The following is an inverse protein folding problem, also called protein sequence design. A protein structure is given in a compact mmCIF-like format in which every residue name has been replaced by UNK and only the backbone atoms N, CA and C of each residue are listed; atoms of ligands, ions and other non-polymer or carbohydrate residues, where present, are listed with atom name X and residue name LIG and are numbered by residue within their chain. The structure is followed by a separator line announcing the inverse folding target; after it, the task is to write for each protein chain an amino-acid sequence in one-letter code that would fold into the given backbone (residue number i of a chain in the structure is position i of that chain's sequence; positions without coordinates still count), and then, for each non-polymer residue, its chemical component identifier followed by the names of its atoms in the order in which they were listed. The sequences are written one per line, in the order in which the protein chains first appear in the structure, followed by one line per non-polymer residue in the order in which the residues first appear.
data_IF_860152989804
#
_entry.id   IF_860152989804
#
_cell.length_a   1.000
_cell.length_b   1.000
_cell.length_c   1.000
_cell.angle_alpha   90.00
_cell.angle_beta   90.00
_cell.angle_gamma   90.00
#
_symmetry.space_group_name_H-M   'P 1'
#
loop_
_entity.id
_entity.type
_entity.pdbx_description
1 polymer ?
#
# COMPACT_ATOMS: atom_id res chain seq x y z
N UNK A 1 5.66 7.42 -26.61
CA UNK A 1 5.27 7.54 -26.02
C UNK A 1 6.81 8.71 -25.43
N UNK A 2 6.31 10.06 -24.92
CA UNK A 2 7.52 10.85 -24.76
C UNK A 2 8.00 10.71 -23.29
N UNK A 3 9.02 9.83 -23.54
CA UNK A 3 9.85 9.39 -22.43
C UNK A 3 10.72 11.22 -22.35
N UNK A 4 11.33 11.30 -21.33
CA UNK A 4 12.26 12.50 -20.93
C UNK A 4 13.45 11.52 -21.84
N UNK A 5 14.07 12.21 -22.75
CA UNK A 5 14.68 11.92 -23.84
C UNK A 5 16.32 11.57 -22.54
N UNK A 6 16.89 11.79 -21.82
CA UNK A 6 18.08 11.93 -20.71
C UNK A 6 17.61 11.21 -19.79
N UNK A 7 16.47 10.63 -19.52
CA UNK A 7 15.93 9.48 -18.27
C UNK A 7 15.78 8.36 -19.69
N UNK A 8 15.88 8.30 -20.28
CA UNK A 8 15.88 6.83 -21.60
C UNK A 8 17.19 6.68 -21.80
N UNK A 9 18.05 7.38 -21.68
CA UNK A 9 19.31 6.93 -21.66
C UNK A 9 20.07 6.77 -20.48
N UNK A 10 19.06 6.27 -19.45
CA UNK A 10 19.41 5.60 -18.02
C UNK A 10 18.28 4.49 -18.06
N UNK A 11 18.46 3.88 -19.08
CA UNK A 11 17.07 3.07 -18.99
C UNK A 11 18.19 1.55 -18.86
N UNK A 12 19.18 1.25 -19.00
CA UNK A 12 19.97 0.45 -18.78
C UNK A 12 20.41 0.40 -17.54
N UNK A 13 20.97 1.35 -17.15
CA UNK A 13 21.17 1.60 -15.39
C UNK A 13 19.78 1.20 -14.60
N UNK A 14 19.00 1.98 -15.01
CA UNK A 14 18.02 1.59 -14.18
C UNK A 14 17.55 0.09 -14.11
N UNK A 15 17.66 -0.81 -15.08
CA UNK A 15 17.35 -2.26 -15.21
C UNK A 15 18.41 -2.62 -14.52
N UNK A 16 19.52 -2.28 -14.39
CA UNK A 16 20.75 -2.66 -13.52
C UNK A 16 20.59 -2.91 -12.20
N UNK A 17 20.01 -1.58 -11.37
CA UNK A 17 19.49 -1.65 -10.06
C UNK A 17 18.35 -2.16 -9.63
N UNK A 18 17.19 -1.76 -10.64
CA UNK A 18 15.79 -2.65 -10.07
C UNK A 18 16.47 -4.14 -9.97
N UNK A 19 17.16 -4.77 -10.91
CA UNK A 19 17.57 -6.68 -10.74
C UNK A 19 18.17 -6.89 -9.68
N UNK A 20 19.36 -5.76 -9.31
CA UNK A 20 19.99 -5.76 -7.98
C UNK A 20 19.24 -5.75 -6.69
N UNK A 21 18.02 -4.81 -6.83
CA UNK A 21 17.62 -4.95 -5.32
C UNK A 21 16.66 -6.05 -5.84
N UNK A 22 15.85 -6.79 -6.51
CA UNK A 22 15.04 -7.97 -7.01
C UNK A 22 16.35 -9.01 -6.71
N UNK A 23 17.14 -9.33 -6.74
CA UNK A 23 18.19 -10.45 -6.00
C UNK A 23 18.50 -9.96 -4.72
N UNK A 24 18.44 -9.12 -4.47
CA UNK A 24 18.41 -9.14 -2.74
C UNK A 24 17.38 -8.16 -1.93
N UNK A 25 16.25 -8.90 -2.15
CA UNK A 25 14.80 -8.36 -1.56
C UNK A 25 15.32 -8.40 0.04
N UNK A 26 14.93 -7.79 0.87
CA UNK A 26 14.42 -7.40 2.20
C UNK A 26 12.74 -7.11 2.66
N UNK A 27 12.87 -7.52 4.13
CA UNK A 27 11.43 -7.99 4.31
C UNK A 27 10.92 -6.61 5.67
N UNK A 28 9.69 -6.10 4.97
CA UNK A 28 8.80 -5.01 6.18
C UNK A 28 10.31 -3.93 6.29
N UNK A 29 10.76 -3.88 8.09
CA UNK A 29 11.43 -2.89 7.98
C UNK A 29 12.80 -2.61 8.34
N UNK A 30 13.02 -4.15 8.07
CA UNK A 30 14.36 -5.06 7.63
C UNK A 30 15.31 -4.22 6.13
N UNK A 31 14.76 -3.33 5.90
CA UNK A 31 15.39 -2.82 4.21
C UNK A 31 16.50 -2.21 4.35
N UNK A 32 17.85 -2.28 5.48
CA UNK A 32 18.49 -2.13 5.49
C UNK A 32 19.94 -1.87 4.58
N UNK A 33 19.97 -2.71 3.36
CA UNK A 33 20.98 -2.98 2.36
C UNK A 33 20.60 -2.26 1.38
N UNK A 34 18.94 -2.29 1.42
CA UNK A 34 18.38 -1.45 0.11
C UNK A 34 18.50 -0.32 0.23
N UNK A 35 18.37 0.24 1.32
CA UNK A 35 18.38 1.85 1.95
C UNK A 35 19.91 1.76 1.71
N UNK A 36 20.96 1.58 1.81
CA UNK A 36 22.12 1.83 1.79
C UNK A 36 22.95 1.53 0.31
N UNK A 37 22.14 0.73 -0.56
CA UNK A 37 22.22 1.35 -2.08
C UNK A 37 21.07 2.53 -2.63
N UNK A 38 19.94 2.63 -1.83
CA UNK A 38 19.47 3.88 -3.02
C UNK A 38 20.56 4.61 -1.99
N UNK A 39 20.88 5.13 -0.89
CA UNK A 39 21.78 6.44 -0.44
C UNK A 39 23.51 5.91 -1.14
N UNK A 40 23.70 5.16 -1.45
CA UNK A 40 25.08 4.83 -2.70
C UNK A 40 24.43 6.22 -4.18
N UNK A 41 23.46 5.42 -4.72
CA UNK A 41 22.81 5.82 -6.12
C UNK A 41 22.98 7.89 -5.41
N UNK A 42 21.87 7.51 -4.80
CA UNK A 42 21.65 9.18 -4.84
C UNK A 42 22.62 10.07 -4.37
N UNK A 43 24.03 9.65 -3.96
CA UNK A 43 25.34 10.25 -3.67
C UNK A 43 26.46 10.45 -4.74
N UNK A 44 25.98 9.47 -5.36
CA UNK A 44 26.89 9.60 -6.99
C UNK A 44 26.20 10.22 -8.10
N UNK A 45 24.56 10.89 -7.40
CA UNK A 45 24.20 11.96 -8.55
C UNK A 45 24.32 13.37 -8.13
N UNK A 46 24.71 13.28 -6.76
CA UNK A 46 25.29 14.64 -6.08
C UNK A 46 24.22 15.04 -4.85
N UNK A 47 23.77 14.30 -4.57
CA UNK A 47 22.77 13.68 -3.81
C UNK A 47 23.34 13.90 -2.34
N UNK A 48 23.39 15.07 -1.73
CA UNK A 48 23.87 14.79 -0.39
C UNK A 48 23.28 15.62 1.01
N UNK A 49 21.79 15.89 1.09
CA UNK A 49 20.73 16.47 1.81
C UNK A 49 19.77 14.58 1.90
N UNK A 50 20.73 14.16 2.84
CA UNK A 50 20.28 12.62 2.92
C UNK A 50 20.14 12.57 4.36
N UNK A 51 18.56 11.70 4.57
CA UNK A 51 18.85 11.44 6.10
C UNK A 51 18.01 10.25 6.01
N UNK A 52 18.16 9.11 7.34
CA UNK A 52 18.94 7.98 7.35
C UNK A 52 17.78 7.29 8.02
N UNK A 53 16.82 6.50 8.88
CA UNK A 53 16.99 5.82 9.86
C UNK A 53 15.18 6.22 10.12
N UNK A 54 14.38 6.57 9.19
CA UNK A 54 13.41 7.26 9.23
C UNK A 54 12.22 5.50 9.45
N UNK A 55 11.58 5.40 10.27
CA UNK A 55 10.78 4.62 10.55
C UNK A 55 12.04 3.13 10.52
N UNK A 56 13.00 2.85 10.95
CA UNK A 56 14.17 2.43 11.28
C UNK A 56 14.84 1.83 9.93
N UNK A 57 14.50 1.43 8.98
CA UNK A 57 15.31 1.57 7.33
C UNK A 57 15.46 2.47 6.41
N UNK A 58 14.08 3.68 6.22
CA UNK A 58 13.61 4.43 5.60
C UNK A 58 14.62 5.51 5.33
N UNK A 59 14.46 6.17 4.13
CA UNK A 59 15.45 7.73 4.55
C UNK A 59 14.67 8.68 3.51
N UNK A 60 14.66 9.68 3.55
CA UNK A 60 14.22 10.73 2.62
C UNK A 60 15.82 12.05 2.19
N UNK A 61 15.60 11.81 1.32
CA UNK A 61 16.49 13.11 0.52
C UNK A 61 15.97 14.27 -0.04
N UNK A 62 16.79 15.05 -0.39
CA UNK A 62 16.01 16.59 -0.85
C UNK A 62 17.13 17.00 -1.80
N UNK A 63 16.32 17.79 -2.69
CA UNK A 63 16.75 18.03 -3.89
C UNK A 63 16.40 19.92 -3.92
N UNK A 64 17.27 20.51 -3.89
CA UNK A 64 16.52 21.99 -4.08
C UNK A 64 16.77 22.67 -5.44
N UNK A 65 16.05 22.44 -5.95
CA UNK A 65 15.47 23.20 -7.01
C UNK A 65 16.06 24.59 -7.22
N UNK A 66 16.49 25.98 -8.10
CA UNK A 66 17.19 26.84 -8.60
C UNK A 66 16.22 28.08 -7.74
N UNK A 67 15.19 28.04 -7.27
CA UNK A 67 14.45 29.32 -6.60
C UNK A 67 13.82 28.80 -5.35
N UNK A 68 13.31 29.34 -4.37
CA UNK A 68 12.30 29.12 -3.71
C UNK A 68 10.88 28.70 -3.79
N UNK A 69 10.22 27.89 -3.31
CA UNK A 69 9.02 26.97 -3.56
C UNK A 69 8.54 26.13 -2.83
N UNK A 70 7.25 25.63 -3.16
CA UNK A 70 7.05 24.40 -2.23
C UNK A 70 7.63 23.34 -1.97
N UNK A 71 7.59 22.36 -0.94
CA UNK A 71 8.54 21.22 -0.72
C UNK A 71 6.92 19.82 -1.77
N UNK A 72 7.64 19.26 -2.39
CA UNK A 72 6.57 18.36 -3.45
C UNK A 72 7.41 16.63 -2.81
N UNK A 73 6.70 16.26 -1.93
CA UNK A 73 7.40 14.35 -1.61
C UNK A 73 6.77 13.63 -3.11
N UNK A 74 8.14 12.92 -3.30
CA UNK A 74 7.84 11.35 -3.76
C UNK A 74 8.27 10.82 -3.27
N UNK A 75 7.23 9.32 -3.29
CA UNK A 75 7.14 8.38 -2.57
C UNK A 75 8.06 6.70 -3.12
N UNK A 76 8.36 6.12 -2.97
CA UNK A 76 8.31 4.72 -3.53
C UNK A 76 8.60 3.99 -2.48
N UNK A 77 8.27 2.74 -2.38
CA UNK A 77 8.16 1.91 -1.29
C UNK A 77 9.41 0.76 -1.70
N UNK A 78 9.72 0.33 -0.48
CA UNK A 78 11.33 -0.75 -0.75
C UNK A 78 11.16 -1.93 -0.16
N UNK A 79 10.43 -2.72 0.45
CA UNK A 79 10.09 -3.90 1.48
C UNK A 79 9.68 -5.02 0.42
N UNK A 80 10.25 -6.00 0.62
CA UNK A 80 9.67 -7.19 -0.72
C UNK A 80 8.73 -8.10 0.68
N UNK A 81 8.35 -9.53 -0.41
CA UNK A 81 7.58 -10.06 0.14
C UNK A 81 8.31 -11.21 0.92
N UNK A 82 7.44 -12.25 1.79
CA UNK A 82 7.96 -13.63 2.26
C UNK A 82 7.34 -14.30 1.45
N UNK A 83 7.82 -14.62 -0.25
CA UNK A 83 7.21 -15.35 -1.12
C UNK A 83 8.76 -16.21 -1.54
N UNK A 84 8.78 -17.65 -2.07
CA UNK A 84 9.98 -18.21 -2.68
C UNK A 84 9.57 -18.01 -4.12
N UNK A 85 10.53 -17.31 -5.07
CA UNK A 85 9.98 -16.30 -5.88
C UNK A 85 10.14 -18.47 -7.26
N UNK A 86 9.59 -17.82 -8.22
CA UNK A 86 9.64 -19.09 -9.18
C UNK A 86 9.54 -18.97 -10.93
N UNK A 87 10.18 -17.41 -10.89
CA UNK A 87 10.54 -16.62 -11.79
C UNK A 87 11.00 -17.19 -13.11
N UNK A 88 12.01 -18.04 -12.71
CA UNK A 88 13.09 -18.54 -13.41
C UNK A 88 14.05 -17.57 -14.41
N UNK A 89 13.94 -16.27 -13.70
CA UNK A 89 14.73 -15.66 -14.05
C UNK A 89 16.34 -15.27 -13.72
N UNK A 90 17.04 -14.80 -14.82
CA UNK A 90 18.84 -14.97 -14.14
C UNK A 90 18.81 -14.13 -13.06
N UNK A 91 18.31 -12.98 -12.52
CA UNK A 91 18.15 -12.34 -11.75
C UNK A 91 17.17 -12.49 -10.38
N UNK A 92 16.60 -13.26 -10.68
CA UNK A 92 15.84 -14.36 -9.35
C UNK A 92 16.21 -14.07 -8.26
N UNK A 93 15.66 -13.91 -7.24
CA UNK A 93 16.27 -13.38 -5.61
C UNK A 93 16.95 -14.43 -5.13
N UNK A 94 17.92 -14.18 -4.77
CA UNK A 94 19.35 -14.89 -3.86
C UNK A 94 19.08 -15.03 -2.54
N UNK A 95 18.02 -14.74 -1.51
CA UNK A 95 17.79 -14.60 -0.91
C UNK A 95 16.39 -15.92 -0.37
N UNK A 96 16.60 -17.05 0.00
CA UNK A 96 15.44 -18.21 -0.04
C UNK A 96 14.03 -17.67 0.75
N UNK A 97 13.28 -17.55 0.11
CA UNK A 97 11.92 -17.19 0.88
C UNK A 97 11.71 -15.72 0.69
N UNK A 98 12.23 -14.67 0.14
CA UNK A 98 11.83 -13.60 -0.37
C UNK A 98 12.02 -13.22 -1.29
N UNK A 99 11.12 -12.48 -1.85
CA UNK A 99 10.68 -11.89 -3.64
C UNK A 99 10.73 -10.30 -3.28
N UNK A 100 10.71 -9.82 -4.76
CA UNK A 100 9.59 -8.74 -4.53
C UNK A 100 8.53 -9.08 -5.54
N UNK A 101 7.36 -9.04 -5.05
CA UNK A 101 6.44 -9.94 -5.64
C UNK A 101 5.39 -8.47 -5.94
N UNK A 102 5.52 -7.62 -5.49
CA UNK A 102 4.58 -6.22 -5.46
C UNK A 102 5.31 -5.09 -6.51
N UNK A 103 6.43 -5.15 -6.97
CA UNK A 103 7.23 -4.39 -7.67
C UNK A 103 7.72 -2.94 -7.17
N UNK A 104 8.07 -3.47 -6.15
CA UNK A 104 8.60 -2.10 -4.89
C UNK A 104 10.10 -1.98 -5.16
N UNK A 105 11.03 -2.78 -5.76
CA UNK A 105 12.20 -2.79 -7.01
C UNK A 105 12.19 -1.46 -8.01
N UNK A 106 11.13 -2.45 -8.84
CA UNK A 106 10.60 -1.25 -9.89
C UNK A 106 10.75 0.30 -9.16
N UNK A 107 9.27 0.39 -8.36
CA UNK A 107 9.07 1.47 -7.88
C UNK A 107 10.28 2.98 -7.15
N UNK A 108 11.22 1.86 -6.40
CA UNK A 108 12.60 2.51 -6.05
C UNK A 108 13.57 2.73 -7.07
N UNK A 109 13.47 2.06 -8.36
CA UNK A 109 14.29 2.14 -9.16
C UNK A 109 13.96 3.26 -10.28
N UNK A 110 12.74 3.80 -10.29
CA UNK A 110 11.89 4.81 -11.04
C UNK A 110 12.51 6.11 -10.29
N UNK A 111 11.98 6.52 -9.27
CA UNK A 111 12.06 7.72 -8.06
C UNK A 111 13.46 7.94 -8.02
N UNK A 112 14.99 6.85 -8.31
CA UNK A 112 16.04 6.93 -8.22
C UNK A 112 16.42 7.04 -10.10
N UNK A 113 15.44 7.00 -10.61
CA UNK A 113 16.07 7.76 -12.28
C UNK A 113 15.37 9.02 -12.27
N UNK A 114 13.80 9.76 -11.47
CA UNK A 114 13.42 10.65 -11.32
C UNK A 114 14.38 11.26 -10.78
N UNK A 115 15.44 11.18 -9.50
CA UNK A 115 15.92 11.51 -8.98
C UNK A 115 17.84 11.76 -9.41
N UNK A 116 17.74 10.80 -10.24
CA UNK A 116 19.84 11.23 -11.12
C UNK A 116 19.00 12.48 -11.91
N UNK A 117 17.91 12.85 -12.42
CA UNK A 117 17.41 13.58 -13.55
C UNK A 117 17.26 14.92 -12.84
N UNK A 118 16.55 15.21 -12.04
CA UNK A 118 16.00 15.79 -11.12
C UNK A 118 17.85 17.05 -10.31
N UNK A 119 18.54 16.10 -9.93
CA UNK A 119 19.77 16.25 -9.31
C UNK A 119 20.65 17.37 -10.91
N UNK A 120 20.46 16.75 -11.68
CA UNK A 120 21.04 16.89 -12.56
C UNK A 120 21.28 18.20 -13.45
N UNK A 121 19.82 18.45 -13.77
CA UNK A 121 18.81 19.38 -13.79
C UNK A 121 18.61 20.67 -13.33
N UNK A 122 18.14 20.25 -12.00
CA UNK A 122 17.35 21.25 -11.07
C UNK A 122 16.65 22.23 -11.85
N UNK A 123 15.72 21.61 -13.31
CA UNK A 123 14.77 22.73 -13.69
C UNK A 123 13.70 23.51 -12.58
N UNK A 124 13.43 23.44 -11.55
CA UNK A 124 12.51 23.87 -11.13
C UNK A 124 12.81 24.94 -9.56
N UNK A 125 11.73 25.56 -9.05
CA UNK A 125 11.50 26.01 -8.23
C UNK A 125 11.29 25.40 -6.61
N UNK A 126 11.78 25.48 -5.42
CA UNK A 126 11.30 24.34 -4.70
C UNK A 126 12.26 23.41 -4.07
N UNK A 127 11.70 22.39 -3.46
CA UNK A 127 11.97 21.35 -3.24
C UNK A 127 11.37 20.15 -3.38
N UNK A 128 12.35 18.81 -3.89
CA UNK A 128 11.88 17.75 -3.80
C UNK A 128 12.07 16.79 -2.42
N UNK A 129 11.36 15.97 -2.01
CA UNK A 129 11.63 14.66 -0.90
C UNK A 129 11.57 13.94 -1.61
N UNK A 130 12.63 12.87 -1.37
CA UNK A 130 12.60 12.01 -2.06
C UNK A 130 12.28 10.98 -0.62
N UNK A 131 11.24 10.14 -1.04
CA UNK A 131 10.68 9.64 0.55
C UNK A 131 10.80 7.95 -0.25
N UNK A 132 11.49 6.60 0.21
CA UNK A 132 12.18 5.82 -0.13
C UNK A 132 11.61 4.98 1.42
N UNK A 133 10.37 4.23 1.46
CA UNK A 133 9.84 4.20 2.48
C UNK A 133 9.92 2.38 2.69
N UNK A 134 10.24 1.99 4.02
CA UNK A 134 9.78 0.13 4.53
C UNK A 134 8.50 -0.23 4.80
N UNK A 135 8.52 -1.48 5.18
CA UNK A 135 7.26 -2.78 5.43
C UNK A 135 6.26 -1.88 5.12
N UNK A 136 5.41 -1.38 3.25
CA UNK A 136 4.38 -1.45 3.10
C UNK A 136 3.41 -2.66 3.02
N UNK A 137 4.31 -3.66 3.13
CA UNK A 137 3.34 -4.68 2.60
C UNK A 137 3.00 -5.43 4.15
N UNK A 138 3.48 -5.14 4.98
CA UNK A 138 2.89 -5.31 6.88
C UNK A 138 3.92 -4.40 7.51
N UNK A 139 3.05 -3.54 8.65
CA UNK A 139 3.40 -3.00 9.79
C UNK A 139 3.55 -1.54 9.40
N UNK A 140 3.18 -1.38 8.44
CA UNK A 140 2.14 0.80 8.01
C UNK A 140 3.73 1.55 7.84
N UNK A 141 4.76 1.14 7.53
CA UNK A 141 6.01 1.88 7.13
C UNK A 141 5.86 3.56 7.13
N UNK A 142 4.74 3.94 6.29
CA UNK A 142 3.97 5.17 6.16
C UNK A 142 3.29 5.52 6.89
N UNK A 143 2.71 5.15 7.88
CA UNK A 143 1.96 5.54 9.22
C UNK A 143 3.57 5.76 10.50
N UNK A 144 4.29 5.14 10.51
CA UNK A 144 5.40 5.22 10.94
C UNK A 144 6.76 6.66 10.70
N UNK A 145 6.59 6.57 9.56
CA UNK A 145 7.38 7.49 9.05
C UNK A 145 6.23 9.07 9.17
N UNK A 146 5.34 9.13 9.02
CA UNK A 146 3.95 10.01 9.53
C UNK A 146 4.45 10.07 10.89
N UNK A 147 4.51 9.19 11.96
CA UNK A 147 4.58 9.50 13.21
C UNK A 147 5.85 10.20 13.55
N UNK A 148 6.91 9.90 13.37
CA UNK A 148 8.41 10.37 13.35
C UNK A 148 8.25 11.56 13.04
N UNK A 149 7.48 12.19 12.36
CA UNK A 149 7.17 13.94 11.82
C UNK A 149 7.48 13.74 10.27
N UNK A 150 7.57 12.78 9.30
CA UNK A 150 8.00 13.02 8.26
C UNK A 150 7.38 14.35 7.45
N UNK A 151 6.50 14.70 7.49
CA UNK A 151 5.47 15.65 7.19
C UNK A 151 6.18 17.25 7.59
N UNK A 152 6.14 16.93 9.22
CA UNK A 152 6.67 18.60 9.86
C UNK A 152 8.24 19.08 9.32
N UNK A 153 8.94 18.03 9.38
CA UNK A 153 10.20 17.95 9.68
C UNK A 153 10.69 18.79 8.15
N UNK A 154 10.42 17.49 6.81
CA UNK A 154 10.87 18.25 5.86
C UNK A 154 9.57 19.27 5.13
N UNK A 155 9.01 19.91 5.49
CA UNK A 155 7.96 20.94 5.37
C UNK A 155 7.38 20.57 4.10
N UNK A 156 6.47 19.28 4.04
CA UNK A 156 6.18 18.45 2.53
C UNK A 156 4.61 19.28 2.79
N UNK A 157 4.43 19.85 1.24
CA UNK A 157 3.03 20.32 1.03
C UNK A 157 2.39 19.54 0.42
N UNK A 158 2.51 18.74 -0.39
CA UNK A 158 1.92 17.33 -1.15
C UNK A 158 2.53 16.50 -1.50
N UNK A 159 2.19 15.00 -2.07
CA UNK A 159 2.68 13.92 -2.15
C UNK A 159 2.31 13.23 -2.73
N UNK A 160 3.05 11.99 -3.69
CA UNK A 160 2.54 11.39 -4.83
C UNK A 160 3.51 10.46 -5.08
N UNK A 161 2.77 9.02 -5.62
CA UNK A 161 3.44 7.75 -5.71
C UNK A 161 2.74 7.23 -6.75
N UNK A 162 3.59 6.34 -7.83
CA UNK A 162 3.26 5.37 -8.33
C UNK A 162 3.26 4.24 -7.91
N UNK A 163 2.42 3.18 -8.52
CA UNK A 163 2.53 1.50 -8.36
C UNK A 163 2.48 1.19 -9.72
N UNK A 164 2.80 -0.02 -10.10
CA UNK A 164 3.03 -0.52 -11.23
C UNK A 164 1.72 -1.79 -11.28
N UNK A 165 1.15 -2.02 -12.55
CA UNK A 165 0.02 -3.16 -12.89
C UNK A 165 0.24 -3.86 -13.74
N UNK A 166 0.37 -5.42 -13.49
CA UNK A 166 0.70 -6.07 -14.07
C UNK A 166 -1.24 -6.24 -14.54
N UNK A 167 -1.17 -6.51 -16.39
CA UNK A 167 -2.15 -7.09 -17.02
C UNK A 167 -2.66 -5.49 -17.54
N UNK A 168 -2.68 -4.53 -17.22
CA UNK A 168 -2.35 -2.91 -17.73
C UNK A 168 -1.77 -3.06 -18.35
N UNK A 169 -2.05 -2.18 -20.03
CA UNK A 169 -1.42 -1.79 -21.36
C UNK A 169 -0.02 -1.24 -20.68
N UNK A 170 1.15 -1.56 -21.29
CA UNK A 170 2.38 -0.84 -21.21
C UNK A 170 2.84 0.68 -21.37
N UNK A 171 3.18 1.18 -20.08
CA UNK A 171 3.02 2.55 -20.09
C UNK A 171 2.46 3.32 -19.92
N UNK A 172 0.94 2.23 -19.50
CA UNK A 172 -0.50 3.19 -19.29
C UNK A 172 -0.18 4.06 -17.94
N UNK A 173 -0.71 5.06 -17.75
CA UNK A 173 -1.09 5.53 -16.75
C UNK A 173 -2.44 5.96 -16.26
N UNK A 174 -3.21 5.35 -15.13
CA UNK A 174 -4.19 5.24 -14.45
C UNK A 174 -4.62 5.85 -13.40
N UNK A 175 -5.57 6.25 -13.17
CA UNK A 175 -5.71 7.03 -11.32
C UNK A 175 -7.47 7.24 -11.69
N UNK A 176 -7.48 8.13 -10.35
CA UNK A 176 -9.32 8.22 -10.14
C UNK A 176 -8.98 9.65 -9.21
N UNK A 177 -10.26 10.04 -8.56
CA UNK A 177 -10.48 10.97 -7.74
C UNK A 177 -11.36 10.56 -7.06
N UNK A 178 -10.48 10.83 -5.85
CA UNK A 178 -11.75 10.36 -4.84
C UNK A 178 -10.72 8.78 -3.99
N UNK A 179 -11.28 8.33 -3.36
CA UNK A 179 -10.64 6.53 -3.00
C UNK A 179 -10.50 5.61 -4.09
N UNK A 180 -9.34 5.32 -4.54
CA UNK A 180 -8.69 4.71 -5.09
C UNK A 180 -8.23 3.33 -4.59
N UNK A 181 -7.96 3.02 -3.49
CA UNK A 181 -7.75 1.55 -2.61
C UNK A 181 -8.66 1.48 -1.45
N UNK A 182 -8.97 0.55 -1.07
CA UNK A 182 -10.00 0.11 0.14
C UNK A 182 -8.97 0.63 1.32
N UNK A 183 -9.72 1.20 2.95
CA UNK A 183 -8.85 0.50 4.12
C UNK A 183 -9.16 -0.41 4.56
N UNK A 184 -8.20 -1.30 5.27
CA UNK A 184 -8.01 -2.46 5.55
C UNK A 184 -8.42 -2.55 7.12
N UNK A 185 -9.41 -3.55 7.39
CA UNK A 185 -9.19 -3.89 9.16
C UNK A 185 -9.46 -5.13 9.62
N UNK A 186 -9.47 -5.54 10.96
CA UNK A 186 -9.08 -6.53 11.09
C UNK A 186 -10.11 -6.84 12.12
N UNK A 187 -10.44 -8.02 12.52
CA UNK A 187 -11.67 -8.14 13.76
C UNK A 187 -11.39 -9.84 14.34
N UNK A 188 -10.97 -9.74 15.47
CA UNK A 188 -11.34 -11.05 16.56
C UNK A 188 -12.55 -11.00 17.23
N UNK A 189 -12.79 -11.86 17.78
CA UNK A 189 -13.76 -12.86 18.41
C UNK A 189 -13.96 -13.79 19.04
N UNK A 190 -13.44 -13.45 20.29
CA UNK A 190 -13.68 -14.38 21.34
C UNK A 190 -14.55 -15.08 21.94
N UNK A 191 -15.47 -16.23 22.12
CA UNK A 191 -16.52 -16.78 22.70
C UNK A 191 -15.72 -17.57 23.72
N UNK A 192 -16.49 -17.23 25.11
CA UNK A 192 -16.26 -18.25 26.20
C UNK A 192 -17.32 -18.80 26.61
N UNK A 193 -17.53 -19.60 27.01
CA UNK A 193 -18.95 -21.16 27.80
C UNK A 193 -17.74 -21.55 28.67
N UNK A 194 -18.94 -22.64 29.03
CA UNK A 194 -18.35 -23.77 29.55
C UNK A 194 -18.67 -25.22 28.92
N UNK A 195 -17.86 -25.84 29.38
CA UNK A 195 -17.44 -27.39 28.43
C UNK A 195 -18.52 -28.11 29.71
N UNK A 196 -18.95 -29.48 28.75
CA UNK A 196 -19.24 -30.40 29.67
C UNK A 196 -19.25 -31.88 28.41
N UNK A 197 -19.90 -32.80 28.96
CA UNK A 197 -20.06 -34.19 28.83
C UNK A 197 -20.84 -33.88 27.46
N UNK A 198 -20.36 -34.60 25.51
CA UNK A 198 -21.69 -34.28 25.14
C UNK A 198 -22.76 -34.83 24.75
N UNK A 199 -23.18 -35.92 25.94
CA UNK A 199 -24.50 -36.19 25.80
C UNK A 199 -25.19 -35.27 26.97
N UNK A 200 -24.43 -34.16 27.54
CA UNK A 200 -25.18 -33.89 29.08
C UNK A 200 -25.46 -31.97 28.60
N UNK A 201 -25.63 -31.71 27.48
CA UNK A 201 -25.37 -30.25 27.15
C UNK A 201 -26.32 -29.35 27.95
N UNK A 202 -27.15 -29.56 28.86
CA UNK A 202 -28.16 -28.91 29.98
C UNK A 202 -26.85 -28.77 31.50
N UNK A 203 -25.79 -29.37 31.19
CA UNK A 203 -25.32 -29.06 32.30
C UNK A 203 -23.46 -27.96 31.97
N UNK A 204 -23.82 -27.67 30.44
CA UNK A 204 -22.82 -26.69 29.93
C UNK A 204 -23.18 -25.55 29.37
N UNK A 205 -22.25 -24.66 29.05
CA UNK A 205 -22.83 -23.70 27.97
C UNK A 205 -22.03 -23.38 26.58
N UNK A 206 -21.98 -23.49 25.66
CA UNK A 206 -21.89 -24.01 24.34
C UNK A 206 -21.43 -23.26 23.83
N UNK A 207 -20.20 -22.94 23.20
CA UNK A 207 -19.57 -21.71 22.35
C UNK A 207 -19.79 -21.96 20.73
N UNK A 208 -20.14 -23.51 20.61
CA UNK A 208 -20.17 -23.77 18.66
C UNK A 208 -21.42 -22.85 18.53
N UNK A 209 -22.70 -22.95 19.00
CA UNK A 209 -23.83 -22.38 18.62
C UNK A 209 -23.85 -20.88 18.31
N UNK A 210 -23.45 -20.12 19.44
CA UNK A 210 -23.36 -18.66 19.61
C UNK A 210 -21.99 -18.19 18.59
N UNK A 211 -20.89 -19.08 18.16
CA UNK A 211 -20.06 -18.86 17.01
C UNK A 211 -20.72 -18.40 15.57
N UNK A 212 -21.45 -19.94 15.57
CA UNK A 212 -22.28 -19.66 14.08
C UNK A 212 -23.23 -18.56 13.97
N UNK A 213 -23.71 -18.68 14.86
CA UNK A 213 -24.77 -17.35 14.65
C UNK A 213 -24.03 -16.15 14.60
N UNK A 214 -23.30 -15.43 15.18
CA UNK A 214 -22.29 -13.74 15.23
C UNK A 214 -21.77 -14.09 13.46
N UNK A 215 -21.36 -15.69 13.53
CA UNK A 215 -20.74 -15.03 11.89
C UNK A 215 -21.97 -15.13 10.49
N UNK A 216 -22.98 -15.73 11.13
CA UNK A 216 -24.08 -15.41 9.96
C UNK A 216 -24.51 -14.31 10.61
N UNK A 217 -24.55 -13.24 11.65
CA UNK A 217 -25.21 -12.22 12.03
C UNK A 217 -24.40 -10.85 11.18
N UNK A 218 -23.12 -11.59 11.56
CA UNK A 218 -22.18 -10.46 10.61
C UNK A 218 -22.55 -10.04 9.32
N UNK A 219 -23.05 -11.38 8.54
CA UNK A 219 -23.28 -10.88 7.00
C UNK A 219 -24.21 -10.18 6.82
N UNK A 220 -25.25 -9.73 7.75
CA UNK A 220 -26.69 -8.75 7.96
C UNK A 220 -26.14 -7.33 8.23
N UNK A 221 -24.65 -7.19 8.13
CA UNK A 221 -23.97 -5.60 8.34
C UNK A 221 -24.06 -5.37 6.63
N UNK A 222 -23.26 -6.05 6.09
CA UNK A 222 -23.35 -5.55 4.35
C UNK A 222 -24.97 -5.52 3.67
N UNK A 223 -25.59 -6.80 3.80
CA UNK A 223 -26.90 -7.18 3.44
C UNK A 223 -28.09 -6.14 4.34
N UNK A 224 -27.83 -5.57 5.72
CA UNK A 224 -28.93 -4.84 5.94
C UNK A 224 -28.90 -3.96 6.72
N UNK A 225 -27.55 -3.13 7.09
CA UNK A 225 -26.85 -2.09 7.88
C UNK A 225 -26.27 -1.29 6.53
N UNK A 226 -25.26 -1.43 5.62
CA UNK A 226 -24.70 -0.81 5.00
C UNK A 226 -25.47 -0.14 3.31
N UNK A 227 -25.42 0.53 3.35
CA UNK A 227 -25.65 1.56 2.27
C UNK A 227 -25.25 0.48 0.30
N UNK A 228 -26.43 -0.20 0.02
CA UNK A 228 -25.87 -0.84 -1.08
C UNK A 228 -25.35 0.02 -2.23
N UNK A 229 -25.41 1.18 -2.12
CA UNK A 229 -24.62 2.58 -3.14
C UNK A 229 -22.79 2.35 -3.16
N UNK A 230 -22.51 1.99 -1.65
CA UNK A 230 -21.36 1.79 -1.40
C UNK A 230 -20.51 0.39 -1.43
N UNK A 231 -19.24 0.83 -1.39
CA UNK A 231 -18.46 -0.97 -1.56
C UNK A 231 -17.89 -1.14 0.14
N UNK A 232 -18.24 -2.51 0.47
CA UNK A 232 -18.06 -3.40 1.68
C UNK A 232 -17.89 -4.65 1.65
N UNK A 233 -16.32 -4.54 1.93
CA UNK A 233 -16.61 -6.49 1.82
C UNK A 233 -15.93 -6.84 3.67
N UNK A 234 -17.12 -7.53 3.86
CA UNK A 234 -16.95 -7.83 5.30
C UNK A 234 -16.83 -9.56 4.93
N UNK A 235 -15.46 -10.57 5.34
CA UNK A 235 -15.31 -11.49 5.18
C UNK A 235 -14.43 -12.25 6.39
N UNK A 236 -15.57 -13.66 7.09
CA UNK A 236 -14.96 -14.08 8.07
C UNK A 236 -14.03 -15.57 7.22
N UNK A 237 -12.67 -15.71 7.79
CA UNK A 237 -12.28 -16.51 6.77
C UNK A 237 -11.58 -16.91 8.13
N UNK A 238 -11.75 -17.28 8.91
CA UNK A 238 -11.61 -17.82 10.22
C UNK A 238 -12.48 -18.36 11.35
N UNK A 239 -12.90 -19.48 11.26
CA UNK A 239 -13.49 -20.58 12.59
C UNK A 239 -12.78 -21.29 13.42
N UNK A 240 -12.56 -21.27 14.50
CA UNK A 240 -11.91 -22.30 15.27
C UNK A 240 -12.45 -22.81 16.96
N UNK A 241 -13.40 -24.52 16.75
CA UNK A 241 -13.71 -24.19 17.50
C UNK A 241 -13.92 -26.02 17.69
N UNK A 242 -14.19 -26.72 18.80
CA UNK A 242 -14.11 -28.57 19.34
C UNK A 242 -12.92 -28.76 18.84
N UNK A 243 -12.73 -30.10 19.97
CA UNK A 243 -11.75 -30.97 19.97
C UNK A 243 -12.13 -32.31 19.84
N UNK A 244 -13.58 -32.92 19.89
CA UNK A 244 -13.65 -33.75 19.80
C UNK A 244 -15.29 -34.43 20.36
N UNK A 245 -15.67 -35.30 19.73
CA UNK A 245 -17.45 -35.88 19.73
C UNK A 245 -17.91 -35.97 20.47
N UNK A 246 -17.39 -36.02 21.48
CA UNK A 246 -17.61 -36.45 23.09
C UNK A 246 -17.82 -35.20 24.13
N UNK A 247 -16.83 -34.00 23.73
CA UNK A 247 -17.04 -32.96 24.47
C UNK A 247 -17.66 -31.81 24.14
N UNK A 248 -18.69 -30.77 24.80
CA UNK A 248 -18.92 -29.89 24.40
C UNK A 248 -17.57 -28.89 24.76
N UNK A 249 -17.03 -27.74 23.37
CA UNK A 249 -15.97 -26.85 23.84
C UNK A 249 -16.42 -25.62 24.44
N UNK A 250 -15.44 -25.39 25.45
CA UNK A 250 -15.61 -24.13 26.26
C UNK A 250 -15.56 -22.73 25.59
N UNK A 251 -14.91 -23.11 24.25
CA UNK A 251 -14.36 -21.53 23.95
C UNK A 251 -14.52 -21.92 22.18
N UNK A 252 -15.05 -20.76 21.31
CA UNK A 252 -14.85 -20.51 20.33
C UNK A 252 -13.77 -19.61 19.65
N UNK A 253 -13.73 -19.53 18.59
CA UNK A 253 -13.03 -18.10 18.09
C UNK A 253 -13.38 -17.75 16.65
N UNK A 254 -13.56 -16.66 15.89
CA UNK A 254 -14.16 -16.09 14.74
C UNK A 254 -13.01 -15.01 14.41
N UNK A 255 -12.48 -14.93 12.90
CA UNK A 255 -11.44 -14.22 12.64
C UNK A 255 -11.49 -13.32 11.36
N UNK A 256 -11.43 -12.31 10.79
CA UNK A 256 -11.44 -12.04 9.53
C UNK A 256 -11.20 -10.75 9.54
N UNK A 257 -11.90 -9.77 7.74
CA UNK A 257 -11.47 -8.65 7.12
C UNK A 257 -11.96 -7.81 7.03
N UNK A 258 -11.95 -6.74 7.04
CA UNK A 258 -13.47 -5.50 6.74
C UNK A 258 -12.07 -4.91 5.33
N UNK A 259 -12.84 -4.42 4.17
CA UNK A 259 -12.50 -3.13 3.40
C UNK A 259 -13.71 -2.20 3.29
N UNK A 260 -12.93 -1.33 2.80
CA UNK A 260 -14.09 0.08 2.47
C UNK A 260 -13.48 1.18 2.17
N UNK A 261 -14.12 2.00 1.62
CA UNK A 261 -13.93 3.76 1.18
C UNK A 261 -13.86 4.67 2.07
N UNK A 262 -14.74 4.62 2.71
CA UNK A 262 -15.39 5.68 3.65
C UNK A 262 -15.30 5.32 5.24
N UNK A 263 -14.75 6.56 5.88
CA UNK A 263 -15.12 6.40 7.29
C UNK A 263 -15.98 6.16 8.05
N UNK A 264 -17.07 6.70 7.59
CA UNK A 264 -18.34 6.69 8.23
C UNK A 264 -19.23 5.14 8.24
N UNK A 265 -18.40 4.88 7.27
CA UNK A 265 -18.81 3.26 6.68
C UNK A 265 -18.29 2.34 7.53
N UNK A 266 -17.08 2.04 8.54
CA UNK A 266 -15.97 1.83 9.11
C UNK A 266 -16.36 1.77 10.18
N UNK A 267 -16.54 3.33 10.55
CA UNK A 267 -17.34 3.03 12.06
C UNK A 267 -18.79 2.63 12.40
N UNK A 268 -19.43 2.15 11.26
CA UNK A 268 -20.72 1.84 11.17
C UNK A 268 -20.49 0.30 11.38
N UNK A 269 -19.44 -0.37 10.99
CA UNK A 269 -18.91 -1.87 11.22
C UNK A 269 -18.47 -1.94 11.89
N UNK A 270 -17.87 -1.19 12.61
CA UNK A 270 -17.09 -2.08 13.79
C UNK A 270 -17.90 -1.90 15.12
N UNK A 271 -19.06 -0.71 14.89
CA UNK A 271 -20.32 -0.68 16.12
C UNK A 271 -20.93 -1.79 15.94
N UNK A 272 -21.86 -2.31 14.69
CA UNK A 272 -22.28 -3.16 14.54
C UNK A 272 -22.07 -4.60 14.88
N UNK A 273 -20.36 -4.90 14.51
CA UNK A 273 -20.09 -6.20 15.00
C UNK A 273 -19.98 -5.83 16.56
N UNK A 274 -19.63 -5.11 17.60
CA UNK A 274 -19.76 -4.84 18.59
C UNK A 274 -21.28 -4.92 19.11
N UNK A 275 -22.25 -4.55 18.24
CA UNK A 275 -23.50 -4.91 19.16
C UNK A 275 -24.44 -6.26 18.73
N UNK A 276 -23.96 -6.97 17.54
CA UNK A 276 -23.99 -7.93 17.54
C UNK A 276 -23.07 -9.14 18.51
N UNK A 277 -22.36 -8.69 19.28
CA UNK A 277 -21.58 -9.97 19.80
C UNK A 277 -22.35 -9.65 21.43
N UNK A 278 -22.48 -8.28 21.65
CA UNK A 278 -23.09 -7.89 22.72
C UNK A 278 -24.55 -8.89 22.41
N UNK A 279 -25.39 -9.12 22.31
CA UNK A 279 -26.71 -9.02 21.95
C UNK A 279 -26.56 -10.51 21.64
N UNK A 280 -25.35 -11.08 21.38
CA UNK A 280 -25.25 -13.09 21.03
C UNK A 280 -24.84 -13.67 22.69
N UNK A 281 -23.81 -12.47 23.01
CA UNK A 281 -23.64 -13.08 24.78
C UNK A 281 -24.50 -12.86 25.34
N UNK A 282 -25.43 -12.31 25.42
CA UNK A 282 -26.74 -12.18 26.39
C UNK A 282 -27.93 -13.70 26.19
N UNK A 283 -28.04 -13.49 24.62
CA UNK A 283 -28.55 -14.85 23.93
C UNK A 283 -28.28 -16.61 24.21
N UNK A 284 -26.86 -16.40 24.15
CA UNK A 284 -26.25 -17.90 24.35
C UNK A 284 -25.81 -17.86 25.79
N UNK A 285 -25.68 -17.06 26.56
CA UNK A 285 -25.24 -17.04 27.90
C UNK A 285 -23.91 -16.92 27.97
N UNK A 286 -23.16 -16.93 26.75
CA UNK A 286 -21.48 -17.51 26.60
C UNK A 286 -20.75 -15.63 27.35
N UNK A 287 -19.66 -15.52 27.36
CA UNK A 287 -18.83 -14.40 27.05
C UNK A 287 -18.43 -13.90 26.30
N UNK A 288 -18.64 -12.48 25.21
CA UNK A 288 -17.79 -12.67 23.80
C UNK A 288 -17.07 -11.41 24.49
N UNK A 289 -15.88 -11.50 23.66
CA UNK A 289 -14.95 -10.60 23.44
C UNK A 289 -14.56 -9.96 21.96
N UNK A 290 -14.99 -9.20 21.47
CA UNK A 290 -14.96 -8.50 20.03
C UNK A 290 -13.90 -7.15 20.13
N UNK A 291 -12.55 -7.54 19.58
CA UNK A 291 -11.77 -6.66 19.12
C UNK A 291 -11.94 -6.69 17.29
N UNK A 292 -11.63 -5.15 17.39
CA UNK A 292 -11.67 -4.56 15.90
C UNK A 292 -10.07 -3.75 16.06
N UNK A 293 -9.54 -4.13 14.61
CA UNK A 293 -8.06 -3.54 14.73
C UNK A 293 -8.26 -2.62 13.24
N UNK A 294 -8.16 -1.32 13.42
CA UNK A 294 -8.19 -0.43 12.12
C UNK A 294 -6.80 -0.93 11.59
N UNK A 295 -6.57 -0.96 10.32
CA UNK A 295 -5.48 -0.87 9.75
C UNK A 295 -5.31 0.15 9.09
N UNK A 296 -4.81 -0.24 7.55
CA UNK A 296 -4.63 1.19 6.83
C UNK A 296 -5.64 2.08 6.64
N UNK A 297 -6.19 3.21 6.23
CA UNK A 297 -6.80 3.99 6.07
C UNK A 297 -7.32 4.16 4.39
N UNK A 298 -8.15 4.29 3.66
CA UNK A 298 -8.73 4.35 2.25
C UNK A 298 -7.48 5.51 2.03
N UNK A 299 -7.10 4.60 0.44
CA UNK A 299 -6.11 5.92 -0.54
C UNK A 299 -7.15 6.76 -1.04
N UNK A 300 -6.90 8.17 -0.69
CA UNK A 300 -8.19 9.03 -0.75
C UNK A 300 -6.88 10.37 -2.14
N UNK A 301 -7.51 9.95 -3.36
CA UNK A 301 -6.93 11.04 -4.09
C UNK A 301 -7.39 12.87 -3.95
N UNK A 302 -6.87 13.65 -3.70
CA UNK A 302 -7.15 14.92 -3.75
C UNK A 302 -7.76 15.20 -5.18
N UNK A 303 -9.12 15.65 -5.53
CA UNK A 303 -9.32 16.04 -7.04
C UNK A 303 -8.75 17.09 -7.61
N UNK A 304 -8.05 17.78 -7.45
CA UNK A 304 -7.42 19.12 -7.51
C UNK A 304 -5.80 18.49 -7.77
N UNK A 305 -5.31 17.33 -7.40
CA UNK A 305 -4.07 16.87 -7.23
C UNK A 305 -4.06 16.13 -8.39
N UNK A 306 -5.24 15.10 -8.58
CA UNK A 306 -5.63 14.10 -9.59
C UNK A 306 -5.56 14.62 -11.53
N UNK A 307 -6.90 15.85 -11.40
CA UNK A 307 -6.45 16.42 -12.16
C UNK A 307 -5.13 16.69 -12.82
N UNK A 308 -4.16 17.43 -11.61
CA UNK A 308 -3.02 17.75 -11.92
C UNK A 308 -2.22 16.88 -12.60
N UNK A 309 -1.84 16.04 -11.84
CA UNK A 309 -1.21 14.30 -11.93
C UNK A 309 -1.45 13.62 -13.46
N UNK A 310 -2.70 14.02 -14.18
CA UNK A 310 -3.27 13.14 -15.03
C UNK A 310 -3.12 14.15 -16.26
N UNK A 311 -2.73 15.29 -16.16
CA UNK A 311 -2.54 16.31 -16.94
C UNK A 311 -0.84 15.89 -17.53
N UNK A 312 -0.12 15.83 -16.36
CA UNK A 312 1.23 15.68 -16.61
C UNK A 312 1.31 13.91 -17.32
N UNK A 313 0.47 13.25 -16.53
CA UNK A 313 0.57 11.69 -17.15
C UNK A 313 0.13 11.47 -18.48
N UNK A 314 -0.79 12.65 -18.89
CA UNK A 314 -0.97 12.51 -20.78
C UNK A 314 0.00 13.35 -21.41
N UNK A 315 0.96 13.94 -20.74
CA UNK A 315 2.27 14.48 -21.23
C UNK A 315 2.95 13.67 -21.49
N UNK A 316 3.36 12.67 -20.63
CA UNK A 316 4.04 11.28 -20.64
C UNK A 316 3.97 9.94 -21.42
N UNK A 317 2.65 9.76 -21.16
CA UNK A 317 1.82 8.26 -21.80
C UNK A 317 1.36 8.47 -23.08
N UNK A 318 0.73 9.93 -23.82
CA UNK A 318 -0.53 10.56 -24.10
C UNK A 318 -2.07 9.75 -24.01
N UNK A 319 -2.68 11.15 -24.53
CA UNK A 319 -3.71 10.75 -24.37
C UNK A 319 -4.86 8.90 -24.54
N UNK A 320 -4.27 8.09 -25.26
CA UNK A 320 -4.13 7.00 -25.67
C UNK A 320 -3.94 5.71 -24.54
N UNK A 321 -3.21 6.07 -23.77
CA UNK A 321 -2.77 5.33 -22.39
C UNK A 321 -3.37 5.86 -21.31
N UNK A 322 -3.77 7.05 -20.96
CA UNK A 322 -4.21 7.12 -20.03
C UNK A 322 -5.81 7.48 -19.73
N UNK A 323 -5.88 6.71 -17.92
CA UNK A 323 -7.03 6.53 -17.51
C UNK A 323 -7.85 7.33 -16.61
N UNK A 324 -8.59 8.16 -16.51
CA UNK A 324 -9.05 8.89 -15.53
C UNK A 324 -10.12 8.56 -14.71
N UNK A 325 -10.59 7.88 -14.79
CA UNK A 325 -11.96 6.98 -14.28
C UNK A 325 -11.67 5.07 -13.49
N UNK A 326 -10.56 5.19 -13.39
CA UNK A 326 -10.22 3.59 -12.94
C UNK A 326 -11.35 3.26 -11.60
N UNK A 327 -11.29 2.06 -12.34
CA UNK A 327 -11.87 1.48 -11.10
C UNK A 327 -11.25 1.26 -9.47
N UNK A 328 -11.71 1.11 -8.64
CA UNK A 328 -11.21 1.60 -7.54
C UNK A 328 -10.74 0.12 -7.08
N UNK A 329 -9.71 -0.09 -6.25
CA UNK A 329 -9.37 -1.94 -5.74
C UNK A 329 -9.12 -1.63 -4.56
N UNK A 330 -9.64 -3.19 -4.16
CA UNK A 330 -10.07 -3.50 -2.38
C UNK A 330 -9.08 -3.66 -1.90
N UNK A 331 -7.49 -3.87 -2.59
CA UNK A 331 -6.34 -3.93 -1.99
C UNK A 331 -6.43 -2.28 -1.05
N UNK A 332 -5.44 -2.22 -0.16
CA UNK A 332 -4.83 -1.63 0.63
C UNK A 332 -3.67 -1.22 0.23
N UNK A 333 -3.29 0.44 0.93
CA UNK A 333 -2.16 0.74 -0.02
C UNK A 333 -1.51 1.99 1.54
N UNK A 334 -0.69 1.91 2.30
CA UNK A 334 -0.30 2.84 3.35
C UNK A 334 0.17 4.34 3.07
N UNK A 335 0.81 4.73 1.87
CA UNK A 335 0.56 5.57 1.49
C UNK A 335 -0.75 6.74 1.94
N UNK A 336 -1.80 6.09 2.20
CA UNK A 336 -3.00 6.55 2.18
C UNK A 336 -2.64 7.25 4.00
N UNK A 337 -1.80 7.05 4.69
CA UNK A 337 -1.15 7.68 5.76
C UNK A 337 -0.65 9.20 5.54
N UNK A 338 -0.06 9.12 4.78
CA UNK A 338 0.74 10.38 3.47
C UNK A 338 -0.63 11.51 2.99
N UNK A 339 -1.37 11.28 2.18
CA UNK A 339 -2.84 11.53 2.21
C UNK A 339 -3.37 12.14 2.87
N UNK A 340 -3.97 11.26 4.35
CA UNK A 340 -4.29 11.98 5.08
C UNK A 340 -4.03 13.29 5.86
N UNK A 341 -2.85 13.19 5.79
CA UNK A 341 -2.03 14.57 5.93
C UNK A 341 -1.15 15.97 4.97
N UNK A 342 -1.66 15.22 3.57
CA UNK A 342 -0.84 16.07 2.54
C UNK A 342 -2.17 16.23 1.32
N UNK A 343 -2.28 16.87 0.65
CA UNK A 343 -3.11 16.63 -0.54
C UNK A 343 -2.14 16.04 -1.34
N UNK A 344 -2.80 15.18 -2.55
CA UNK A 344 -1.99 14.26 -3.35
C UNK A 344 -2.40 13.73 -4.07
N UNK A 345 -1.45 12.48 -5.02
CA UNK A 345 -2.25 11.45 -5.60
C UNK A 345 -1.91 10.21 -5.82
N UNK A 346 -2.31 9.50 -5.99
CA UNK A 346 -1.76 8.04 -6.11
C UNK A 346 -2.15 7.43 -7.69
N UNK A 347 -1.19 6.98 -8.16
CA UNK A 347 -1.44 6.39 -9.90
C UNK A 347 -1.24 5.57 -9.80
N UNK A 348 -1.51 4.15 -10.77
CA UNK A 348 -1.08 2.90 -11.05
C UNK A 348 -0.08 3.43 -12.90
N UNK A 349 0.78 2.63 -13.00
CA UNK A 349 1.94 2.32 -14.04
C UNK A 349 1.82 1.02 -15.09
N UNK A 350 0.62 0.86 -16.28
CA UNK A 350 0.19 -0.90 -16.52
C UNK A 350 1.88 -0.80 -17.13
N UNK A 351 2.61 -2.37 -16.98
CA UNK A 351 3.46 -2.78 -17.13
C UNK A 351 3.84 -4.04 -18.04
N UNK A 352 1.96 -4.39 -18.75
CA UNK A 352 1.31 -5.20 -19.54
C UNK A 352 1.74 -6.48 -19.12
N UNK A 353 1.00 -7.77 -19.74
CA UNK A 353 0.51 -9.31 -19.32
C UNK A 353 1.91 -9.68 -18.45
N UNK A 354 1.32 -10.22 -17.63
CA UNK A 354 2.34 -10.37 -16.35
C UNK A 354 1.42 -11.37 -15.25
N UNK A 355 1.80 -11.81 -14.37
CA UNK A 355 1.64 -12.71 -13.13
C UNK A 355 1.16 -11.08 -12.59
N UNK A 356 -0.07 -11.85 -11.98
CA UNK A 356 -0.61 -10.61 -10.56
C UNK A 356 0.52 -10.88 -9.60
N UNK A 357 0.42 -9.30 -8.75
CA UNK A 357 0.99 -9.01 -7.60
C UNK A 357 0.60 -9.86 -6.49
N UNK A 358 1.76 -10.74 -5.71
CA UNK A 358 1.59 -11.41 -4.70
C UNK A 358 1.62 -12.84 -5.20
N UNK A 359 2.14 -13.28 -6.84
CA UNK A 359 2.55 -14.14 -7.20
C UNK A 359 3.65 -14.79 -7.22
N UNK A 360 4.09 -15.90 -7.13
CA UNK A 360 5.30 -16.63 -7.30
C UNK A 360 6.35 -16.25 -8.40
N UNK A 361 5.58 -16.05 -9.42
CA UNK A 361 5.94 -15.63 -10.74
C UNK A 361 5.96 -14.57 -11.55
N UNK A 362 5.60 -13.50 -10.39
CA UNK A 362 5.15 -11.82 -11.02
C UNK A 362 6.99 -11.95 -10.95
N UNK A 363 7.12 -10.76 -12.28
CA UNK A 363 8.13 -9.76 -12.48
C UNK A 363 8.21 -8.66 -13.23
N UNK A 364 8.28 -7.36 -12.46
CA UNK A 364 8.47 -6.37 -12.81
C UNK A 364 8.96 -6.13 -14.07
N UNK A 365 8.30 -5.38 -14.90
CA UNK A 365 9.06 -4.97 -16.40
C UNK A 365 9.56 -4.14 -16.35
N UNK A 366 10.94 -4.31 -16.70
CA UNK A 366 11.64 -2.73 -16.82
C UNK A 366 11.80 -1.83 -17.72
N UNK A 367 10.93 -2.04 -18.87
CA UNK A 367 10.60 -1.20 -19.62
C UNK A 367 9.89 -0.22 -19.31
N UNK A 368 9.23 -0.32 -18.18
CA UNK A 368 8.24 0.74 -18.10
C UNK A 368 9.27 1.87 -16.86
N UNK A 369 10.18 1.44 -16.34
CA UNK A 369 11.07 2.29 -15.26
C UNK A 369 11.15 3.28 -16.04
N UNK A 370 11.53 3.99 -17.12
CA UNK A 370 11.87 4.95 -17.71
C UNK A 370 10.55 6.06 -17.60
N UNK A 371 9.10 5.26 -18.25
CA UNK A 371 8.01 5.99 -17.86
C UNK A 371 7.50 6.16 -16.74
N UNK A 372 7.92 5.96 -15.07
CA UNK A 372 7.41 6.16 -14.08
C UNK A 372 8.53 7.59 -13.57
N UNK A 373 9.68 7.12 -13.98
CA UNK A 373 10.65 8.25 -13.88
C UNK A 373 10.37 9.52 -14.56
N UNK A 374 10.23 9.48 -15.66
CA UNK A 374 9.56 10.84 -16.59
C UNK A 374 8.39 11.21 -15.76
N UNK A 375 7.48 10.49 -15.12
CA UNK A 375 6.03 11.37 -15.12
C UNK A 375 6.52 11.67 -13.37
N UNK A 376 7.48 11.24 -12.38
CA UNK A 376 8.12 11.70 -11.60
C UNK A 376 8.78 13.37 -11.39
N UNK A 377 9.80 13.29 -12.84
CA UNK A 377 10.28 13.95 -13.01
C UNK A 377 9.59 15.76 -13.49
N UNK A 378 8.32 15.16 -14.63
CA UNK A 378 7.70 16.29 -15.11
C UNK A 378 6.98 16.68 -13.78
N UNK A 379 6.04 15.77 -13.50
CA UNK A 379 5.12 16.37 -12.50
C UNK A 379 6.01 17.22 -11.26
N UNK A 380 7.00 17.47 -11.01
CA UNK A 380 8.10 18.72 -10.39
C UNK A 380 7.96 19.67 -11.31
N UNK A 381 8.86 19.22 -12.13
CA UNK A 381 9.17 20.83 -13.26
C UNK A 381 7.53 21.14 -13.53
N UNK A 382 6.48 21.13 -13.74
CA UNK A 382 4.87 21.43 -13.98
C UNK A 382 4.63 22.10 -12.64
N UNK A 383 4.35 21.13 -11.52
CA UNK A 383 4.22 21.95 -10.49
C UNK A 383 4.92 22.92 -9.79
N UNK A 384 6.33 23.27 -10.03
CA UNK A 384 7.09 24.01 -9.78
C UNK A 384 8.02 24.81 -10.37
N UNK A 385 7.41 25.08 -11.57
CA UNK A 385 7.77 26.16 -12.77
C UNK A 385 8.87 27.10 -12.08
N UNK A 386 10.13 27.70 -12.98
CA UNK A 386 11.13 28.72 -12.97
C UNK A 386 9.75 29.68 -13.54
N UNK A 387 9.74 30.69 -12.97
CA UNK A 387 9.14 32.02 -13.09
C UNK A 387 10.36 32.27 -14.13
N UNK A 388 9.75 33.01 -15.63
CA UNK A 388 10.47 33.73 -16.72
C UNK A 388 11.05 34.96 -16.59
#
# INVERSE_FOLDING_TARGET
MPIVNRIAEFAEDMKAWRRHLHENPELGFDCHETAAFVVERLQEFGITEIHTGIAQSGLVALIHGRAPGPVIGLRADMDALPIEEATGAAYASQVPGKMHACGHDGHTTMLLGAARYLAETRNFAGTVALIFQPAEENGGGGEVMVQEGLIERFAIDSVYALHCEPGAPVGQLSTTPGPIMAAVDTFEVQITGQGGHGAMPHLAVDAIPAAVSITQAFQTIVSRNHNAVEDLVVSVTQIHAGTIDNVINDSAFIGGTVRSFARPVQDMVERRMREICAGHAAAFAVDVTCTYTRGYPATINVPEHTAFASQVAEEVCGTALLETDRTREMGAEDFSYLLEKRPGCYLFLGQGEGAAWHNAAFDFNDEVSPVGASFFARLVERAQPLEQ
#
